data_IF_248990636030
#
_entry.id   IF_248990636030
#
_cell.length_a   1.000
_cell.length_b   1.000
_cell.length_c   1.000
_cell.angle_alpha   90.00
_cell.angle_beta   90.00
_cell.angle_gamma   90.00
#
_symmetry.space_group_name_H-M   'P 1'
#
loop_
_entity.id
_entity.type
_entity.pdbx_description
1 polymer ?
#
# COMPACT_ATOMS: atom_id res chain seq x y z
N UNK A 1 11.03 12.71 -8.17
CA UNK A 1 9.95 13.83 -8.26
C UNK A 1 9.58 14.99 -7.62
N UNK A 2 9.44 16.14 -8.45
CA UNK A 2 9.16 17.60 -7.42
C UNK A 2 7.90 17.82 -6.56
N UNK A 3 8.30 18.12 -5.32
CA UNK A 3 7.39 18.31 -4.35
C UNK A 3 7.18 20.23 -4.18
N UNK A 4 6.14 20.81 -4.14
CA UNK A 4 6.19 21.97 -3.12
C UNK A 4 6.53 21.45 -1.55
N UNK A 5 7.06 22.45 -1.28
CA UNK A 5 7.52 22.54 0.29
C UNK A 5 6.25 22.48 1.47
N UNK A 6 5.29 23.49 1.04
CA UNK A 6 4.26 24.03 1.78
C UNK A 6 3.08 23.31 1.56
N UNK A 7 2.72 22.78 0.19
CA UNK A 7 1.47 22.29 -0.15
C UNK A 7 1.69 20.55 -0.26
N UNK A 8 2.95 20.18 0.04
CA UNK A 8 3.38 18.46 -0.33
C UNK A 8 2.81 18.28 -1.55
N UNK A 9 2.41 19.14 -2.32
CA UNK A 9 2.05 18.80 -3.76
C UNK A 9 2.79 18.34 -4.67
N UNK A 10 2.65 17.78 -5.86
CA UNK A 10 3.80 17.92 -6.66
C UNK A 10 3.47 18.96 -7.79
N UNK A 11 4.57 19.11 -8.56
CA UNK A 11 5.07 20.42 -9.22
C UNK A 11 4.37 19.84 -10.65
N UNK A 12 3.70 19.92 -11.23
CA UNK A 12 3.28 19.84 -12.62
C UNK A 12 3.34 21.14 -13.36
N UNK A 13 3.53 22.37 -13.10
CA UNK A 13 4.24 23.23 -14.22
C UNK A 13 4.92 23.81 -14.07
N UNK A 14 6.18 23.82 -15.01
CA UNK A 14 5.32 24.28 -16.49
C UNK A 14 5.08 22.64 -16.97
N UNK A 15 6.03 21.39 -16.94
CA UNK A 15 6.08 20.17 -16.52
C UNK A 15 6.17 19.26 -16.19
N UNK A 16 6.00 18.28 -15.90
CA UNK A 16 6.00 17.05 -14.71
C UNK A 16 7.80 16.78 -14.27
N UNK A 17 8.06 17.42 -13.32
CA UNK A 17 9.53 17.48 -12.45
C UNK A 17 9.75 15.59 -12.27
N UNK A 18 9.81 14.89 -13.18
CA UNK A 18 9.92 13.66 -12.86
C UNK A 18 11.43 12.64 -13.88
N UNK A 19 12.60 12.63 -12.72
CA UNK A 19 13.91 12.42 -13.16
C UNK A 19 14.34 10.96 -11.91
N UNK A 20 15.14 10.24 -12.96
CA UNK A 20 15.47 9.18 -12.20
C UNK A 20 16.57 8.86 -11.80
N UNK A 21 16.86 8.54 -10.85
CA UNK A 21 18.64 8.47 -9.92
C UNK A 21 19.89 8.08 -11.21
N UNK A 22 19.07 7.52 -11.80
CA UNK A 22 20.56 6.38 -13.37
C UNK A 22 20.61 7.30 -14.18
N UNK A 23 19.59 8.32 -14.65
CA UNK A 23 19.68 9.05 -15.67
C UNK A 23 20.44 10.58 -15.24
N UNK A 24 20.31 10.89 -13.95
CA UNK A 24 21.09 11.89 -13.51
C UNK A 24 22.55 11.55 -12.91
N UNK A 25 23.09 10.53 -12.84
CA UNK A 25 24.23 9.67 -12.76
C UNK A 25 25.11 9.46 -13.89
N UNK A 26 24.44 9.32 -14.84
CA UNK A 26 24.96 9.31 -16.44
C UNK A 26 25.65 8.13 -16.62
N UNK A 27 24.95 6.69 -15.42
CA UNK A 27 25.34 5.70 -15.78
C UNK A 27 25.28 4.92 -16.92
N UNK A 28 26.25 4.85 -17.58
CA UNK A 28 26.30 3.72 -18.63
C UNK A 28 26.24 2.36 -18.40
N UNK A 29 25.20 1.32 -19.66
CA UNK A 29 24.96 0.06 -19.14
C UNK A 29 24.10 -0.19 -18.27
N UNK A 30 23.77 0.71 -17.47
CA UNK A 30 22.64 0.70 -16.69
C UNK A 30 21.29 -0.25 -17.54
N UNK A 31 21.17 -1.34 -16.78
CA UNK A 31 19.99 -2.06 -16.86
C UNK A 31 18.42 -1.89 -15.32
N UNK A 32 18.09 -1.34 -15.77
CA UNK A 32 16.67 -1.40 -14.71
C UNK A 32 16.22 -2.60 -14.95
N UNK A 33 15.87 -3.06 -13.92
CA UNK A 33 15.04 -4.04 -13.39
C UNK A 33 14.04 -3.69 -12.22
N UNK A 34 13.05 -3.19 -12.53
CA UNK A 34 12.08 -3.33 -11.52
C UNK A 34 11.18 -4.32 -10.71
N UNK A 35 11.28 -4.09 -10.30
CA UNK A 35 10.22 -5.09 -9.29
C UNK A 35 9.54 -4.36 -8.24
N UNK A 36 7.96 -5.02 -7.43
CA UNK A 36 7.48 -4.31 -6.90
C UNK A 36 7.68 -3.67 -5.98
N UNK A 37 7.25 -2.77 -5.00
CA UNK A 37 7.56 -2.18 -3.65
C UNK A 37 6.89 -3.36 -2.91
N UNK A 38 7.46 -3.88 -1.96
CA UNK A 38 7.85 -4.34 -0.53
C UNK A 38 8.02 -5.67 -1.10
N UNK A 39 8.17 -5.96 -2.56
CA UNK A 39 7.99 -7.57 -3.23
C UNK A 39 9.24 -8.44 -1.97
N UNK A 40 9.99 -8.06 -1.00
CA UNK A 40 10.66 -8.62 -0.14
C UNK A 40 10.01 -9.08 0.69
N UNK A 41 8.67 -8.53 1.07
CA UNK A 41 7.83 -9.32 1.80
C UNK A 41 6.93 -10.70 1.66
N UNK A 42 6.99 -10.72 0.74
CA UNK A 42 6.44 -12.15 0.20
C UNK A 42 7.05 -13.40 0.09
N UNK A 43 8.45 -12.73 0.85
CA UNK A 43 9.42 -14.12 1.42
C UNK A 43 8.82 -14.81 2.41
N UNK A 44 8.65 -13.44 3.43
CA UNK A 44 8.40 -13.77 4.70
C UNK A 44 6.71 -14.29 5.10
N UNK A 45 5.82 -14.19 4.83
CA UNK A 45 4.45 -14.40 4.61
C UNK A 45 3.82 -14.92 3.28
N UNK A 46 3.92 -16.49 3.28
CA UNK A 46 3.01 -17.09 1.97
C UNK A 46 1.72 -17.35 2.46
N UNK A 47 0.71 -17.17 3.53
CA UNK A 47 -0.33 -17.07 3.82
C UNK A 47 -1.65 -16.20 3.72
N UNK A 48 -0.83 -14.87 4.03
CA UNK A 48 -2.00 -13.69 3.76
C UNK A 48 -2.00 -13.30 2.11
N UNK A 49 -3.33 -13.16 1.79
CA UNK A 49 -2.83 -12.64 0.60
C UNK A 49 -2.69 -11.36 0.33
N UNK A 50 -2.28 -11.25 -1.12
CA UNK A 50 -1.39 -9.69 -1.34
C UNK A 50 -2.52 -8.66 -1.88
N UNK A 51 -2.20 -7.48 -1.77
CA UNK A 51 -2.70 -6.58 -2.56
C UNK A 51 -1.84 -5.64 -3.10
N UNK A 52 -2.38 -5.64 -4.26
CA UNK A 52 -1.61 -4.84 -4.91
C UNK A 52 -2.25 -3.43 -5.39
N UNK A 53 -1.77 -2.48 -5.12
CA UNK A 53 -1.82 -1.06 -5.18
C UNK A 53 -0.81 -0.47 -6.60
N UNK A 54 -0.93 0.83 -6.69
CA UNK A 54 -0.60 1.68 -7.78
C UNK A 54 0.84 2.40 -6.88
N UNK A 55 0.41 3.10 -6.16
CA UNK A 55 1.95 3.77 -5.62
C UNK A 55 2.30 3.13 -3.97
N UNK A 56 3.66 3.49 -3.87
CA UNK A 56 4.05 2.90 -2.56
C UNK A 56 3.70 3.68 -1.26
N UNK A 57 3.19 4.74 -1.56
CA UNK A 57 2.53 5.61 -0.49
C UNK A 57 1.05 4.74 0.31
N UNK A 58 0.75 4.26 -0.79
CA UNK A 58 -0.72 3.78 -0.78
C UNK A 58 -1.09 2.73 -0.03
N UNK A 59 0.48 1.62 -0.67
CA UNK A 59 0.67 0.35 -0.22
C UNK A 59 1.07 0.46 1.84
N UNK A 60 1.84 1.60 2.12
CA UNK A 60 2.50 1.87 3.15
C UNK A 60 1.35 2.10 4.01
N UNK A 61 -0.17 3.04 3.95
CA UNK A 61 -0.82 4.03 4.48
C UNK A 61 -1.79 2.27 4.51
N UNK A 62 -2.26 1.87 3.65
CA UNK A 62 -3.36 0.47 3.25
C UNK A 62 -2.84 -0.57 4.32
N UNK A 63 -1.31 -0.96 4.05
CA UNK A 63 -0.91 -1.80 5.86
C UNK A 63 -1.01 -1.91 6.60
N UNK A 64 -1.30 -0.16 7.43
CA UNK A 64 -1.86 0.07 8.64
C UNK A 64 -3.26 -0.23 8.61
N UNK A 65 -4.34 -0.16 7.92
CA UNK A 65 -5.47 0.10 8.08
C UNK A 65 -6.23 -1.46 7.82
N UNK A 66 -5.30 -2.01 6.78
CA UNK A 66 -5.51 -3.44 6.67
C UNK A 66 -4.44 -4.36 6.23
N UNK A 67 -4.24 -4.66 7.70
CA UNK A 67 -3.01 -5.64 7.64
C UNK A 67 -3.15 -6.87 7.53
N UNK A 68 -4.33 -7.44 7.20
CA UNK A 68 -4.83 -9.10 6.90
C UNK A 68 -4.59 -8.89 5.50
N UNK A 69 -4.04 -8.27 4.66
CA UNK A 69 -3.58 -8.31 3.29
C UNK A 69 -1.68 -8.03 3.49
N UNK A 70 -1.26 -8.71 2.67
CA UNK A 70 -0.04 -8.40 2.12
C UNK A 70 0.10 -6.96 1.01
N UNK A 71 0.79 -6.10 1.41
CA UNK A 71 0.33 -4.87 0.68
C UNK A 71 1.62 -4.57 -0.15
N UNK A 72 1.77 -4.33 -1.43
CA UNK A 72 3.00 -4.41 -2.85
C UNK A 72 2.57 -3.17 -3.30
N UNK A 73 3.06 -2.31 -3.83
CA UNK A 73 2.82 -1.62 -5.19
C UNK A 73 3.92 -1.08 -6.57
N UNK A 74 2.64 -1.34 -7.53
CA UNK A 74 3.64 -1.76 -9.16
C UNK A 74 4.34 -0.30 -9.49
N UNK A 75 4.74 0.71 -8.36
CA UNK A 75 5.35 2.25 -8.76
C UNK A 75 4.61 2.69 -10.03
N UNK A 76 3.24 2.71 -10.27
CA UNK A 76 2.64 3.54 -11.25
C UNK A 76 1.53 2.10 -11.88
N UNK A 77 0.60 2.61 -12.41
CA UNK A 77 -0.35 2.19 -13.33
C UNK A 77 0.15 0.96 -14.16
N UNK A 78 1.22 1.93 -14.96
CA UNK A 78 1.60 0.64 -16.09
C UNK A 78 2.51 -0.21 -15.08
N UNK A 79 3.48 -0.25 -14.36
CA UNK A 79 4.22 -1.00 -13.82
C UNK A 79 4.49 -2.57 -13.44
N UNK A 80 5.60 -2.86 -13.72
CA UNK A 80 5.42 -4.38 -12.78
C UNK A 80 4.34 -5.11 -13.42
N UNK A 81 3.70 -4.99 -14.47
CA UNK A 81 2.89 -5.99 -15.22
C UNK A 81 3.88 -6.67 -16.47
N UNK A 82 4.70 -7.18 -15.97
CA UNK A 82 5.75 -8.20 -17.09
C UNK A 82 5.88 -9.42 -16.36
N UNK A 83 6.33 -10.48 -17.66
CA UNK A 83 6.84 -11.57 -16.80
C UNK A 83 7.60 -12.04 -15.82
N UNK A 84 8.92 -11.38 -15.71
CA UNK A 84 9.82 -10.81 -14.63
C UNK A 84 9.14 -10.53 -13.46
N UNK A 85 8.41 -9.85 -13.87
CA UNK A 85 7.76 -8.76 -12.20
C UNK A 85 6.53 -9.79 -11.52
N UNK A 86 5.96 -10.58 -12.79
CA UNK A 86 4.62 -11.37 -12.20
C UNK A 86 5.05 -12.49 -11.69
N UNK A 87 6.03 -13.00 -11.98
CA UNK A 87 6.68 -14.37 -11.82
C UNK A 87 6.67 -14.96 -10.31
N UNK A 88 7.07 -13.45 -9.44
CA UNK A 88 6.81 -13.38 -7.97
C UNK A 88 6.11 -14.11 -7.24
N UNK A 89 4.62 -13.56 -7.61
CA UNK A 89 3.49 -13.70 -7.60
C UNK A 89 2.46 -15.07 -7.98
N UNK A 90 3.24 -16.09 -8.63
CA UNK A 90 2.72 -17.19 -8.76
C UNK A 90 2.52 -18.14 -7.53
N UNK A 91 1.11 -18.62 -7.72
CA UNK A 91 0.37 -19.66 -6.81
C UNK A 91 -0.02 -18.83 -5.55
N UNK A 92 0.21 -17.27 -5.67
CA UNK A 92 -0.66 -16.43 -4.56
C UNK A 92 -1.83 -15.91 -4.91
N UNK A 93 -2.98 -15.73 -3.92
CA UNK A 93 -4.45 -14.89 -4.12
C UNK A 93 -3.90 -13.23 -4.29
N UNK A 94 -4.23 -12.55 -5.32
CA UNK A 94 -3.94 -11.10 -5.45
C UNK A 94 -5.07 -10.79 -5.41
N UNK A 95 -5.37 -9.45 -4.78
CA UNK A 95 -6.64 -8.59 -4.91
C UNK A 95 -5.49 -7.22 -5.62
N UNK A 96 -6.31 -6.63 -6.83
CA UNK A 96 -5.99 -5.62 -7.40
C UNK A 96 -6.53 -4.54 -7.00
N UNK A 97 -6.30 -3.31 -6.14
CA UNK A 97 -6.88 -1.81 -6.05
C UNK A 97 -6.34 -0.56 -6.66
N UNK A 98 -6.79 -0.92 -7.80
CA UNK A 98 -6.39 0.55 -9.05
C UNK A 98 -6.95 1.63 -8.15
N UNK A 99 -5.86 2.75 -8.57
CA UNK A 99 -6.90 4.31 -8.32
C UNK A 99 -7.85 4.51 -9.51
N UNK A 100 -8.69 5.02 -8.90
CA UNK A 100 -9.72 5.54 -9.80
C UNK A 100 -9.29 5.81 -11.34
N UNK A 101 -10.12 5.20 -12.10
CA UNK A 101 -9.78 5.70 -14.10
C UNK A 101 -8.88 4.33 -14.33
N UNK A 102 -8.50 4.00 -13.28
CA UNK A 102 -7.04 2.54 -13.79
C UNK A 102 -8.08 0.90 -13.70
N UNK A 103 -8.92 1.10 -12.90
CA UNK A 103 -9.45 0.11 -13.26
C UNK A 103 -9.61 -0.65 -14.24
N UNK A 104 -10.18 -0.13 -15.74
CA UNK A 104 -10.37 -0.86 -17.07
C UNK A 104 -9.22 -1.25 -17.38
N UNK A 105 -7.93 -0.64 -17.76
CA UNK A 105 -7.04 -0.76 -17.50
C UNK A 105 -6.17 -2.40 -16.64
N UNK A 106 -6.20 -2.37 -15.40
CA UNK A 106 -6.17 -3.19 -14.62
C UNK A 106 -6.99 -4.82 -14.50
N UNK A 107 -7.85 -4.45 -14.72
CA UNK A 107 -8.84 -5.40 -15.64
C UNK A 107 -8.52 -6.08 -16.96
N UNK A 108 -7.80 -5.78 -17.51
CA UNK A 108 -7.06 -5.73 -18.98
C UNK A 108 -5.74 -7.09 -18.29
N UNK A 109 -5.52 -6.97 -17.75
CA UNK A 109 -4.11 -7.42 -16.50
C UNK A 109 -4.50 -9.07 -16.42
N UNK A 110 -5.73 -9.12 -16.00
CA UNK A 110 -6.16 -10.40 -14.95
C UNK A 110 -5.90 -11.16 -15.89
N UNK A 111 -6.50 -11.50 -17.04
CA UNK A 111 -6.02 -12.51 -18.02
C UNK A 111 -4.53 -13.09 -18.23
N UNK A 112 -3.55 -11.84 -18.25
CA UNK A 112 -2.33 -12.26 -17.92
C UNK A 112 -1.58 -12.53 -17.25
N UNK A 113 -2.22 -12.12 -15.69
CA UNK A 113 -1.78 -12.47 -13.87
C UNK A 113 -2.47 -14.31 -14.14
N UNK A 114 -3.49 -14.34 -14.49
CA UNK A 114 -3.80 -15.86 -14.23
C UNK A 114 -3.07 -17.09 -15.48
N UNK A 115 -2.35 -16.11 -16.35
CA UNK A 115 -1.32 -17.33 -17.10
C UNK A 115 -0.21 -17.45 -16.58
N UNK A 116 0.14 -16.64 -15.54
CA UNK A 116 1.53 -17.24 -14.71
C UNK A 116 0.78 -17.61 -13.46
N UNK A 117 -0.05 -18.29 -13.25
CA UNK A 117 -1.25 -19.26 -11.82
C UNK A 117 -1.20 -18.39 -10.95
N UNK A 118 -1.69 -17.08 -11.05
CA UNK A 118 -1.78 -16.05 -9.74
C UNK A 118 -3.58 -16.23 -10.20
N UNK A 119 -3.93 -16.68 -8.86
CA UNK A 119 -5.64 -16.09 -8.57
C UNK A 119 -5.71 -14.84 -8.00
N UNK A 120 -6.56 -14.50 -8.87
CA UNK A 120 -6.16 -12.57 -9.07
C UNK A 120 -7.86 -11.94 -9.29
N UNK A 121 -8.13 -11.23 -8.11
CA UNK A 121 -9.39 -10.58 -8.01
C UNK A 121 -9.14 -9.04 -8.44
N UNK A 122 -10.21 -8.32 -8.56
CA UNK A 122 -9.98 -6.98 -9.06
C UNK A 122 -11.09 -6.38 -7.97
N UNK A 123 -10.76 -5.27 -7.58
CA UNK A 123 -11.31 -4.27 -5.87
C UNK A 123 -12.22 -3.16 -7.29
N UNK A 124 -13.29 -3.27 -7.15
CA UNK A 124 -13.71 -2.16 -8.01
C UNK A 124 -14.76 -1.26 -7.74
N UNK A 125 -14.81 -1.77 -6.52
CA UNK A 125 -15.97 -1.06 -5.58
C UNK A 125 -15.91 0.64 -5.41
N UNK A 126 -14.53 1.23 -5.67
CA UNK A 126 -14.18 2.11 -5.42
C UNK A 126 -14.92 3.20 -6.75
N UNK A 127 -14.49 2.42 -7.82
CA UNK A 127 -14.71 2.97 -9.24
C UNK A 127 -16.46 2.93 -9.40
N UNK A 128 -17.22 2.24 -8.86
CA UNK A 128 -18.64 1.90 -8.87
C UNK A 128 -19.04 2.62 -7.87
N UNK A 129 -18.58 3.66 -6.82
CA UNK A 129 -19.25 4.31 -6.21
C UNK A 129 -18.53 6.14 -5.90
N UNK A 130 -17.40 5.99 -6.48
CA UNK A 130 -16.73 7.46 -6.75
C UNK A 130 -17.98 8.66 -7.22
N UNK A 131 -18.06 9.63 -6.54
CA UNK A 131 -18.05 10.54 -7.01
C UNK A 131 -17.41 11.62 -8.34
N UNK A 132 -17.65 12.25 -8.98
CA UNK A 132 -17.25 12.70 -10.57
C UNK A 132 -15.73 13.66 -9.70
N UNK A 133 -15.74 14.30 -8.89
CA UNK A 133 -14.66 15.07 -8.16
C UNK A 133 -13.83 14.31 -7.43
N UNK A 134 -13.73 13.05 -7.01
CA UNK A 134 -12.95 12.25 -6.65
C UNK A 134 -12.35 11.09 -7.91
N UNK A 135 -13.01 11.31 -9.09
CA UNK A 135 -12.26 10.48 -10.37
C UNK A 135 -11.70 11.25 -10.40
N UNK A 136 -12.10 12.65 -10.77
CA UNK A 136 -11.05 13.95 -11.38
C UNK A 136 -9.43 14.24 -10.76
N UNK A 137 -9.60 13.94 -9.21
CA UNK A 137 -8.42 13.61 -8.55
C UNK A 137 -8.03 12.62 -8.41
N UNK A 138 -8.24 11.94 -9.06
CA UNK A 138 -7.84 10.08 -8.93
C UNK A 138 -7.59 9.65 -7.87
N UNK A 139 -8.51 9.52 -6.80
CA UNK A 139 -8.36 8.58 -5.73
C UNK A 139 -8.23 7.46 -5.41
N UNK A 140 -7.18 6.77 -4.32
CA UNK A 140 -6.68 5.89 -4.52
C UNK A 140 -7.26 5.46 -2.99
N UNK A 141 -7.10 3.85 -2.63
CA UNK A 141 -7.22 3.70 -1.48
C UNK A 141 -7.04 4.20 -0.22
N UNK A 142 -6.10 4.31 -0.61
CA UNK A 142 -5.66 5.30 0.93
C UNK A 142 -6.51 6.51 1.51
N UNK A 143 -6.86 7.38 0.09
CA UNK A 143 -7.02 8.65 0.28
C UNK A 143 -8.86 8.23 1.06
N UNK A 144 -9.66 7.19 0.83
CA UNK A 144 -10.47 6.65 1.64
C UNK A 144 -10.29 6.26 2.87
N UNK A 145 -9.32 5.18 2.84
CA UNK A 145 -8.95 5.21 4.62
C UNK A 145 -8.62 6.38 5.49
N UNK A 146 -7.76 7.55 4.69
CA UNK A 146 -7.30 8.50 5.69
C UNK A 146 -8.48 9.62 5.73
N UNK A 147 -9.71 9.04 5.58
CA UNK A 147 -10.85 9.77 6.35
C UNK A 147 -11.62 9.01 7.13
N UNK A 148 -11.44 7.65 7.14
CA UNK A 148 -11.62 7.36 8.89
C UNK A 148 -10.65 7.47 9.65
N UNK A 149 -10.85 7.66 10.74
CA UNK A 149 -9.81 7.14 12.34
C UNK A 149 -9.33 5.97 12.49
N UNK A 150 -7.81 5.54 12.44
CA UNK A 150 -7.59 3.99 12.42
C UNK A 150 -8.46 3.56 14.09
N UNK A 151 -8.74 3.89 14.97
CA UNK A 151 -8.76 3.55 15.82
C UNK A 151 -10.45 3.53 15.82
N UNK A 152 -11.48 4.43 15.23
CA UNK A 152 -12.79 3.88 14.64
C UNK A 152 -12.63 2.98 13.88
N UNK A 153 -11.87 2.37 12.82
CA UNK A 153 -11.85 1.52 11.81
C UNK A 153 -11.86 -0.11 12.37
N UNK A 154 -10.47 0.17 13.62
CA UNK A 154 -10.39 -1.39 14.27
C UNK A 154 -11.58 -1.15 15.21
N UNK A 155 -12.32 -0.39 15.78
CA UNK A 155 -13.45 -0.59 16.66
C UNK A 155 -14.79 -1.22 15.47
N UNK A 156 -14.83 -0.42 14.53
CA UNK A 156 -15.88 -1.53 13.74
C UNK A 156 -15.50 -2.57 13.32
N UNK A 157 -14.30 -2.79 13.25
CA UNK A 157 -14.09 -4.14 12.68
C UNK A 157 -14.64 -5.24 13.99
N UNK A 158 -14.04 -4.67 15.34
CA UNK A 158 -14.46 -5.56 16.60
C UNK A 158 -15.57 -5.66 16.99
N UNK A 159 -16.86 -4.73 16.50
CA UNK A 159 -18.19 -4.66 16.39
C UNK A 159 -18.85 -5.26 15.66
N UNK A 160 -18.05 -5.48 14.41
CA UNK A 160 -18.43 -7.02 13.69
C UNK A 160 -18.43 -8.24 13.52
N UNK A 161 -17.29 -8.56 14.34
CA UNK A 161 -16.63 -9.93 15.20
C UNK A 161 -17.80 -10.28 16.15
N UNK A 162 -17.71 -9.11 16.91
CA UNK A 162 -18.47 -9.10 18.29
C UNK A 162 -19.55 -8.26 18.43
N UNK A 163 -20.78 -8.23 18.22
CA UNK A 163 -21.95 -7.35 17.96
C UNK A 163 -22.55 -6.91 19.09
N UNK A 164 -22.47 -7.83 20.26
CA UNK A 164 -22.36 -6.87 21.47
C UNK A 164 -21.35 -6.35 22.15
N UNK A 165 -20.20 -6.35 21.62
CA UNK A 165 -19.78 -4.95 21.87
C UNK A 165 -20.13 -3.47 21.50
N UNK A 166 -20.99 -3.44 20.54
CA UNK A 166 -21.55 -2.59 20.57
C UNK A 166 -22.87 -1.70 21.86
N UNK A 167 -23.69 -3.37 21.63
CA UNK A 167 -24.28 -2.92 23.32
C UNK A 167 -23.60 -2.52 24.72
N UNK A 168 -22.40 -2.66 24.58
CA UNK A 168 -21.78 -2.39 25.28
C UNK A 168 -21.20 -0.87 25.56
N UNK A 169 -20.37 -0.48 24.43
CA UNK A 169 -20.70 0.72 23.93
C UNK A 169 -21.75 1.73 24.58
N UNK A 170 -23.03 1.09 23.96
CA UNK A 170 -24.00 2.39 24.12
C UNK A 170 -24.61 2.09 25.70
N UNK A 171 -24.36 1.06 25.90
CA UNK A 171 -24.95 0.85 27.50
C UNK A 171 -24.36 1.73 28.68
N UNK A 172 -23.01 1.97 28.48
CA UNK A 172 -22.02 2.49 29.22
C UNK A 172 -21.35 3.37 28.67
N UNK A 173 -22.14 4.51 27.71
CA UNK A 173 -21.49 5.22 27.15
C UNK A 173 -19.82 5.57 26.90
N UNK A 174 -19.74 4.48 26.32
CA UNK A 174 -18.13 3.61 26.22
C UNK A 174 -17.59 4.76 24.86
N UNK A 175 -16.47 5.68 25.49
CA UNK A 175 -15.75 6.66 24.28
C UNK A 175 -14.34 5.93 24.02
N UNK A 176 -13.62 6.02 22.76
CA UNK A 176 -12.33 6.05 22.70
C UNK A 176 -11.41 6.87 23.16
N UNK A 177 -10.47 6.28 24.02
CA UNK A 177 -9.37 6.88 24.50
C UNK A 177 -8.63 7.04 23.94
N UNK A 178 -7.83 8.22 22.94
CA UNK A 178 -6.78 8.48 22.41
C UNK A 178 -5.60 8.29 23.60
N UNK A 179 -5.11 6.87 23.95
CA UNK A 179 -3.84 6.83 24.61
C UNK A 179 -2.68 7.00 23.57
N UNK A 180 -2.26 8.30 23.62
CA UNK A 180 -0.71 8.17 23.26
C UNK A 180 0.22 7.56 24.02
N UNK A 181 0.56 6.44 23.55
CA UNK A 181 1.53 5.39 24.01
C UNK A 181 2.94 6.32 23.61
N UNK A 182 3.11 7.07 24.27
CA UNK A 182 4.97 7.50 24.68
C UNK A 182 5.74 5.96 24.06
N UNK A 183 5.89 6.22 23.18
CA UNK A 183 6.81 5.31 22.53
C UNK A 183 8.40 5.80 22.99
N UNK A 184 8.70 6.08 24.19
CA UNK A 184 10.17 6.55 24.99
C UNK A 184 10.56 4.81 24.01
N UNK A 185 11.46 4.86 22.85
CA UNK A 185 12.38 4.34 22.33
C UNK A 185 12.94 3.13 23.31
N UNK A 186 13.06 2.00 23.08
CA UNK A 186 13.85 0.91 23.81
C UNK A 186 15.17 1.10 23.55
N UNK A 187 16.04 1.86 24.89
CA UNK A 187 17.01 1.98 24.57
C UNK A 187 17.99 0.83 24.23
N UNK A 188 18.53 0.75 22.94
CA UNK A 188 19.03 -0.46 22.63
C UNK A 188 20.48 -0.07 23.30
N UNK A 189 20.64 -0.62 24.20
CA UNK A 189 22.20 -0.82 24.36
C UNK A 189 23.49 -1.14 23.73
N UNK A 190 24.17 -0.44 23.09
CA UNK A 190 25.08 -0.69 22.24
C UNK A 190 25.94 -2.10 22.66
N UNK A 191 26.30 -3.10 21.56
CA UNK A 191 26.73 -4.37 22.17
C UNK A 191 27.81 -4.32 22.85
N UNK A 192 28.09 -5.01 24.22
CA UNK A 192 29.53 -5.06 24.74
C UNK A 192 30.49 -5.64 23.49
N UNK A 193 31.43 -4.64 23.04
CA UNK A 193 32.84 -5.33 22.42
C UNK A 193 33.05 -6.33 23.50
N UNK A 194 33.33 -7.40 22.54
CA UNK A 194 33.66 -8.67 22.89
C UNK A 194 35.46 -8.17 22.44
N UNK A 195 35.96 -7.72 23.44
CA UNK A 195 37.66 -8.14 23.13
C UNK A 195 38.11 -9.40 22.69
N UNK A 196 38.61 -10.00 21.32
CA UNK A 196 39.32 -10.69 21.29
C UNK A 196 40.92 -10.56 22.14
N UNK A 197 41.15 -11.24 22.89
CA UNK A 197 42.32 -11.57 23.62
C UNK A 197 43.28 -12.34 22.04
N UNK A 198 44.63 -11.81 21.99
CA UNK A 198 45.52 -12.29 21.18
C UNK A 198 46.11 -13.30 22.12
#
# INVERSE_FOLDING_TARGET
MLYNSETGKRIKEPYNHVTWVHSVLHKDGYNLKQCFFGEHLLSEDKSRPVALVESEKTAIIASYYLPQFLWIASGGKNGCFNGNSLSVLTGRSVVLFPDLGATDYWQSKISLMRSYGIDVQLFDYLEAKATENERKEGYDIADYLLKVRPDEAILQQMIKRNPNLKTLIETFDLKLINVQRDISQPKVSPPKKRGFRL
#
